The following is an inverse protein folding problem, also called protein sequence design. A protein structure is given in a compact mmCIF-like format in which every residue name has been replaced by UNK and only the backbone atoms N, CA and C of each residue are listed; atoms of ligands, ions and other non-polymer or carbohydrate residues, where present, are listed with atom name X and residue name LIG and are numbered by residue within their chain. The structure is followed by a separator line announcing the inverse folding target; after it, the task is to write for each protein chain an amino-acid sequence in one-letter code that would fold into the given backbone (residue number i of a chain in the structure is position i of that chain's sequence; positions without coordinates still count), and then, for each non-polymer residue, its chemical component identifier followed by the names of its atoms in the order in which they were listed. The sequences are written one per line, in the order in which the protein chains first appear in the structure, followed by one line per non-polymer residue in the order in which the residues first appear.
data_IF_710108024429
#
_entry.id   IF_710108024429
#
_cell.length_a   1.000
_cell.length_b   1.000
_cell.length_c   1.000
_cell.angle_alpha   90.00
_cell.angle_beta   90.00
_cell.angle_gamma   90.00
#
_symmetry.space_group_name_H-M   'P 1'
#
loop_
_entity.id
_entity.type
_entity.pdbx_description
1 polymer ?
#
# COMPACT_ATOMS: atom_id res chain seq x y z
N UNK A 1 -24.12 43.13 -35.55
CA UNK A 1 -23.92 41.31 -36.16
C UNK A 1 -22.85 40.68 -35.07
N UNK A 2 -23.25 40.37 -34.32
CA UNK A 2 -22.23 39.15 -33.58
C UNK A 2 -22.07 38.05 -34.03
N UNK A 3 -21.37 37.03 -33.81
CA UNK A 3 -21.62 35.49 -34.53
C UNK A 3 -21.31 34.62 -33.09
N UNK A 4 -22.48 33.32 -33.28
CA UNK A 4 -22.83 32.55 -32.75
C UNK A 4 -21.70 31.90 -32.27
N UNK A 5 -21.25 31.45 -31.04
CA UNK A 5 -20.54 29.98 -30.95
C UNK A 5 -21.21 28.93 -30.53
N UNK A 6 -21.84 28.06 -31.32
CA UNK A 6 -21.95 26.85 -30.90
C UNK A 6 -20.96 25.71 -29.98
N UNK A 7 -20.68 25.47 -29.12
CA UNK A 7 -19.82 24.29 -28.26
C UNK A 7 -20.84 23.02 -28.60
N UNK A 8 -20.37 21.83 -29.74
CA UNK A 8 -20.73 20.39 -29.87
C UNK A 8 -20.08 19.97 -28.38
N UNK A 9 -20.08 19.45 -27.50
CA UNK A 9 -19.93 18.55 -26.79
C UNK A 9 -20.33 17.16 -27.35
N UNK A 10 -19.09 16.64 -27.24
CA UNK A 10 -18.64 14.68 -27.19
C UNK A 10 -18.80 13.94 -25.94
N UNK A 11 -19.74 13.18 -25.28
CA UNK A 11 -19.68 12.53 -24.51
C UNK A 11 -18.97 10.92 -24.46
N UNK A 12 -17.40 11.17 -24.24
CA UNK A 12 -17.18 9.52 -24.33
C UNK A 12 -17.71 9.02 -23.17
N UNK A 13 -18.11 7.87 -22.99
CA UNK A 13 -19.01 6.73 -22.29
C UNK A 13 -17.74 5.45 -21.87
N UNK A 14 -17.45 5.99 -20.71
CA UNK A 14 -16.72 4.79 -20.15
C UNK A 14 -17.29 3.93 -19.25
N UNK A 15 -17.41 2.67 -19.98
CA UNK A 15 -17.73 1.40 -19.11
C UNK A 15 -17.10 0.96 -17.63
N UNK A 16 -17.78 1.29 -17.06
CA UNK A 16 -16.79 0.47 -15.49
C UNK A 16 -17.39 -0.82 -15.23
N UNK A 17 -16.37 -1.88 -15.71
CA UNK A 17 -16.36 -3.03 -15.19
C UNK A 17 -16.94 -3.65 -13.67
N UNK A 18 -17.47 -4.46 -13.90
CA UNK A 18 -17.97 -5.30 -12.50
C UNK A 18 -16.36 -6.01 -12.10
N UNK A 19 -16.07 -5.36 -10.69
CA UNK A 19 -14.66 -6.69 -10.11
C UNK A 19 -15.44 -6.57 -8.60
N UNK A 20 -16.40 -7.12 -8.47
CA UNK A 20 -16.35 -7.30 -6.55
C UNK A 20 -16.88 -8.75 -6.39
N UNK A 21 -15.60 -9.50 -6.58
CA UNK A 21 -16.13 -10.76 -5.33
C UNK A 21 -14.61 -11.16 -5.30
N UNK A 22 -14.16 -11.23 -3.91
CA UNK A 22 -13.25 -11.83 -3.18
C UNK A 22 -12.86 -10.88 -2.01
N UNK A 23 -13.82 -11.59 -0.92
CA UNK A 23 -13.05 -11.99 0.42
C UNK A 23 -12.43 -12.70 0.79
N UNK A 24 -10.87 -11.93 1.08
CA UNK A 24 -9.90 -12.60 1.84
C UNK A 24 -10.49 -12.48 3.13
N UNK A 25 -10.20 -13.19 3.93
CA UNK A 25 -9.81 -13.32 5.49
C UNK A 25 -8.19 -13.38 5.74
N UNK A 26 -7.44 -12.41 6.31
CA UNK A 26 -6.01 -13.17 6.45
C UNK A 26 -5.82 -12.21 7.81
N UNK A 27 -6.34 -13.03 8.47
CA UNK A 27 -5.95 -12.62 10.23
C UNK A 27 -4.16 -13.02 10.17
N UNK A 28 -4.08 -11.91 10.09
CA UNK A 28 -2.41 -12.02 10.79
C UNK A 28 -2.12 -11.23 12.02
N UNK A 29 -1.88 -12.49 13.22
CA UNK A 29 -2.17 -12.28 14.58
C UNK A 29 -0.05 -11.60 14.53
N UNK A 30 -0.23 -10.59 15.00
CA UNK A 30 1.46 -9.87 15.39
C UNK A 30 1.06 -10.19 16.70
N UNK A 31 1.71 -10.94 17.45
CA UNK A 31 2.29 -11.23 19.17
C UNK A 31 3.45 -11.68 19.05
N UNK A 32 4.81 -10.71 19.22
CA UNK A 32 6.13 -11.03 19.98
C UNK A 32 6.26 -9.91 20.51
N UNK A 33 6.50 -9.63 21.60
CA UNK A 33 7.30 -10.70 22.85
C UNK A 33 8.50 -10.25 22.51
N UNK A 34 9.01 -9.72 23.82
CA UNK A 34 10.51 -9.39 23.98
C UNK A 34 11.53 -10.34 24.16
N UNK A 35 12.41 -10.67 23.75
CA UNK A 35 13.74 -11.29 24.03
C UNK A 35 15.23 -10.28 23.98
N UNK A 36 15.33 -9.71 25.24
CA UNK A 36 16.50 -9.22 25.59
C UNK A 36 17.83 -10.32 25.97
N UNK A 37 19.01 -10.66 26.09
CA UNK A 37 19.64 -10.92 26.47
C UNK A 37 20.59 -12.28 25.45
N UNK A 38 22.12 -11.76 25.17
CA UNK A 38 23.34 -12.40 26.27
C UNK A 38 24.62 -12.32 25.60
N UNK A 39 25.36 -11.82 26.30
CA UNK A 39 27.13 -11.00 26.15
C UNK A 39 27.64 -12.59 25.75
N UNK A 40 29.25 -12.49 25.10
CA UNK A 40 30.32 -12.97 25.39
C UNK A 40 30.53 -14.34 25.48
N UNK A 41 31.35 -14.54 24.20
CA UNK A 41 32.46 -15.73 23.95
C UNK A 41 33.27 -15.79 22.80
N UNK A 42 34.73 -14.71 22.84
CA UNK A 42 35.73 -15.62 22.88
C UNK A 42 36.24 -16.91 22.99
N UNK A 43 37.34 -17.51 21.70
CA UNK A 43 38.09 -18.01 21.46
C UNK A 43 37.97 -19.30 20.66
N UNK A 44 39.06 -19.71 20.07
CA UNK A 44 39.33 -20.82 19.49
C UNK A 44 39.11 -21.17 17.92
N UNK A 45 39.95 -20.80 17.18
CA UNK A 45 41.19 -21.66 16.57
C UNK A 45 40.87 -22.90 16.11
N UNK A 46 40.95 -23.17 14.19
CA UNK A 46 41.26 -24.32 13.84
C UNK A 46 41.25 -24.15 12.29
N UNK A 47 42.39 -23.36 11.29
CA UNK A 47 43.42 -24.87 11.38
C UNK A 47 42.88 -25.92 10.23
N UNK A 48 42.20 -25.54 9.00
CA UNK A 48 41.51 -26.11 7.83
C UNK A 48 42.70 -26.96 7.27
N UNK A 49 43.14 -27.90 7.33
CA UNK A 49 44.30 -28.83 6.53
C UNK A 49 44.80 -29.06 5.25
N UNK A 50 45.87 -28.69 5.46
CA UNK A 50 46.37 -29.01 3.83
C UNK A 50 46.20 -30.59 3.70
N UNK A 51 45.92 -30.94 2.60
CA UNK A 51 45.78 -32.42 1.98
C UNK A 51 47.12 -32.75 1.16
N UNK A 52 48.40 -33.36 1.42
CA UNK A 52 49.60 -33.54 1.42
C UNK A 52 49.03 -34.47 0.52
N UNK A 53 49.24 -34.57 -0.57
CA UNK A 53 48.69 -35.61 -2.04
C UNK A 53 50.82 -35.91 -1.64
N UNK A 54 50.89 -37.53 -1.43
CA UNK A 54 51.73 -38.34 -1.61
C UNK A 54 51.57 -38.73 -3.01
N UNK A 55 52.62 -38.59 -3.64
CA UNK A 55 52.95 -39.33 -5.23
C UNK A 55 53.91 -40.40 -4.89
N UNK A 56 53.75 -41.67 -4.97
CA UNK A 56 55.01 -42.48 -5.19
C UNK A 56 55.82 -42.30 -5.64
N UNK A 57 56.79 -42.29 -5.13
CA UNK A 57 58.24 -42.35 -5.61
C UNK A 57 58.63 -43.29 -6.40
N UNK A 58 58.70 -42.84 -7.64
CA UNK A 58 58.95 -43.76 -8.64
C UNK A 58 61.14 -43.82 -9.08
N UNK A 59 61.25 -44.90 -8.41
CA UNK A 59 62.58 -44.91 -8.45
C UNK A 59 63.22 -44.87 -10.48
N UNK A 60 63.58 -43.52 -10.38
CA UNK A 60 64.22 -43.62 -10.99
C UNK A 60 65.51 -44.57 -11.88
N UNK A 61 65.47 -45.01 -12.95
CA UNK A 61 66.41 -45.82 -13.21
C UNK A 61 68.18 -44.74 -13.17
N UNK A 62 69.24 -45.59 -12.82
CA UNK A 62 70.54 -44.91 -12.76
C UNK A 62 70.77 -44.27 -13.89
N UNK A 63 70.89 -43.38 -15.09
CA UNK A 63 71.12 -43.31 -16.61
C UNK A 63 72.70 -42.69 -15.99
N UNK A 64 73.69 -42.90 -16.44
CA UNK A 64 74.61 -42.54 -16.64
C UNK A 64 74.70 -41.07 -17.32
N UNK A 65 75.02 -39.83 -16.14
CA UNK A 65 75.31 -38.46 -16.84
C UNK A 65 76.20 -38.38 -17.45
N UNK A 66 76.22 -38.29 -18.74
CA UNK A 66 77.13 -37.52 -19.76
C UNK A 66 77.00 -35.92 -19.37
N UNK A 67 78.49 -35.32 -19.28
CA UNK A 67 78.09 -34.40 -18.86
C UNK A 67 79.01 -33.39 -20.11
N UNK A 68 77.47 -33.32 -20.93
CA UNK A 68 77.69 -32.16 -21.69
C UNK A 68 78.28 -30.97 -20.96
N UNK A 69 79.23 -30.48 -21.25
CA UNK A 69 79.78 -29.31 -20.71
C UNK A 69 79.23 -27.68 -21.81
N UNK A 70 78.04 -27.62 -21.14
CA UNK A 70 77.15 -26.63 -21.26
C UNK A 70 77.57 -25.43 -20.86
N UNK A 71 77.76 -24.52 -21.88
CA UNK A 71 78.12 -23.00 -21.21
C UNK A 71 77.35 -22.41 -20.14
N UNK A 72 78.02 -22.10 -18.88
CA UNK A 72 77.32 -21.87 -17.90
C UNK A 72 77.13 -20.32 -18.10
N UNK A 73 77.37 -19.71 -19.19
CA UNK A 73 77.15 -18.09 -18.97
C UNK A 73 76.03 -18.16 -19.72
N UNK A 74 75.28 -19.15 -20.64
CA UNK A 74 74.12 -18.66 -21.55
C UNK A 74 73.15 -19.13 -20.71
N UNK A 75 73.32 -20.65 -19.61
CA UNK A 75 72.63 -20.93 -18.94
C UNK A 75 71.62 -19.68 -17.50
N UNK A 76 72.47 -18.94 -17.29
CA UNK A 76 72.99 -17.68 -16.53
C UNK A 76 72.03 -16.89 -17.15
N UNK A 77 71.77 -16.47 -18.67
CA UNK A 77 71.27 -15.12 -19.00
C UNK A 77 70.11 -15.69 -19.18
N UNK A 78 69.89 -17.27 -19.65
CA UNK A 78 68.17 -17.33 -19.83
C UNK A 78 67.84 -17.40 -18.23
N UNK A 79 68.21 -17.88 -17.07
CA UNK A 79 67.77 -17.32 -16.35
C UNK A 79 67.27 -16.21 -15.36
N UNK A 80 68.12 -15.06 -16.04
CA UNK A 80 67.73 -14.04 -15.73
C UNK A 80 66.73 -13.15 -16.21
N UNK A 81 66.57 -13.80 -18.11
CA UNK A 81 65.64 -13.31 -18.06
C UNK A 81 64.28 -13.93 -17.77
N UNK A 82 64.01 -15.21 -17.56
CA UNK A 82 62.80 -15.95 -16.87
C UNK A 82 62.39 -14.87 -16.03
N UNK A 83 63.22 -14.62 -14.87
CA UNK A 83 63.13 -13.69 -13.95
C UNK A 83 62.44 -12.45 -14.37
N UNK A 84 63.02 -11.53 -15.24
CA UNK A 84 62.56 -10.50 -15.67
C UNK A 84 61.20 -10.86 -16.17
N UNK A 85 60.97 -11.81 -16.36
CA UNK A 85 59.38 -11.56 -17.29
C UNK A 85 58.52 -12.23 -16.11
N UNK A 86 59.24 -13.01 -15.34
CA UNK A 86 57.87 -13.65 -14.15
C UNK A 86 57.69 -11.86 -13.15
N UNK A 87 59.14 -11.53 -13.18
CA UNK A 87 58.80 -10.07 -12.11
C UNK A 87 57.53 -8.67 -12.77
N UNK A 88 57.79 -9.24 -14.35
CA UNK A 88 56.83 -7.90 -15.27
C UNK A 88 55.60 -8.80 -15.16
N UNK A 89 55.63 -10.27 -15.02
CA UNK A 89 54.09 -10.46 -15.09
C UNK A 89 53.46 -9.98 -13.15
N UNK A 90 54.06 -10.72 -12.79
CA UNK A 90 53.41 -10.43 -10.98
C UNK A 90 52.99 -8.78 -11.35
N UNK A 91 54.15 -7.72 -11.27
CA UNK A 91 54.14 -6.50 -11.77
C UNK A 91 52.64 -6.24 -12.17
N UNK A 92 52.31 -6.62 -13.34
CA UNK A 92 51.09 -6.59 -14.40
C UNK A 92 50.00 -6.88 -13.57
N UNK A 93 49.79 -8.06 -13.07
CA UNK A 93 49.10 -8.41 -12.34
C UNK A 93 48.76 -7.94 -11.24
N UNK A 94 49.23 -7.18 -10.38
CA UNK A 94 49.58 -6.40 -9.00
C UNK A 94 48.18 -4.87 -9.34
N UNK A 95 49.20 -4.14 -10.82
CA UNK A 95 48.46 -3.00 -10.88
C UNK A 95 46.86 -3.43 -11.83
N UNK A 96 46.79 -4.50 -12.35
CA UNK A 96 45.30 -5.62 -12.55
C UNK A 96 44.31 -5.26 -11.45
N UNK A 97 44.93 -5.90 -10.01
CA UNK A 97 44.14 -6.31 -9.17
C UNK A 97 44.22 -4.96 -8.04
N UNK A 98 45.21 -4.01 -8.38
CA UNK A 98 44.43 -2.92 -8.25
C UNK A 98 43.70 -1.78 -8.37
N UNK A 99 44.06 -1.97 -9.41
CA UNK A 99 42.75 -0.83 -10.69
C UNK A 99 41.33 -1.42 -10.17
N UNK A 100 41.46 -3.28 -10.03
CA UNK A 100 39.90 -3.89 -10.13
C UNK A 100 39.56 -3.43 -8.92
N UNK A 101 39.95 -3.44 -7.57
CA UNK A 101 40.08 -3.04 -5.87
C UNK A 101 39.57 -1.50 -6.33
N UNK A 102 39.94 -0.73 -7.08
CA UNK A 102 39.69 0.79 -6.77
C UNK A 102 38.26 1.01 -7.64
N UNK A 103 37.93 0.47 -8.43
CA UNK A 103 36.54 0.46 -9.38
C UNK A 103 35.83 -0.33 -8.20
N UNK A 104 36.20 -1.38 -7.86
CA UNK A 104 35.18 -1.94 -6.36
C UNK A 104 34.88 -1.01 -5.55
N UNK A 105 35.68 -0.37 -5.05
CA UNK A 105 35.26 0.78 -3.71
C UNK A 105 34.52 1.77 -4.33
N UNK A 106 34.89 2.23 -5.31
CA UNK A 106 33.65 3.36 -6.25
C UNK A 106 32.53 2.87 -6.23
N UNK A 107 31.93 1.74 -6.88
CA UNK A 107 30.99 0.73 -7.17
C UNK A 107 30.30 0.87 -5.63
N UNK A 108 31.02 0.42 -4.40
CA UNK A 108 30.52 0.00 -3.44
C UNK A 108 29.83 1.47 -2.64
N UNK A 109 30.73 2.66 -2.77
CA UNK A 109 30.55 3.79 -2.61
C UNK A 109 28.79 4.28 -2.92
N UNK A 110 29.04 4.33 -3.96
CA UNK A 110 27.63 4.47 -5.26
C UNK A 110 26.58 3.65 -4.60
N UNK A 111 26.39 2.45 -4.12
CA UNK A 111 25.71 1.22 -4.01
C UNK A 111 25.31 1.81 -2.49
N UNK A 112 26.15 2.21 -1.75
CA UNK A 112 26.18 2.71 -0.06
C UNK A 112 25.00 3.85 -0.28
N UNK A 113 25.45 5.00 -0.83
CA UNK A 113 24.60 6.57 -1.43
C UNK A 113 23.17 5.91 -1.85
N UNK A 114 23.01 5.19 -2.63
CA UNK A 114 21.82 4.55 -3.14
C UNK A 114 21.18 4.15 -2.47
N UNK A 115 21.61 3.19 -1.41
CA UNK A 115 20.65 2.45 -0.05
C UNK A 115 19.96 3.11 0.86
N UNK A 116 20.99 4.41 1.24
CA UNK A 116 20.21 5.57 2.21
C UNK A 116 19.75 6.47 1.39
N UNK A 117 19.68 6.56 -0.09
CA UNK A 117 18.68 7.72 -0.56
C UNK A 117 17.03 6.68 -0.47
N UNK A 118 16.97 6.00 -1.36
CA UNK A 118 15.96 4.77 -0.87
C UNK A 118 15.74 4.56 0.28
N UNK A 119 16.22 4.25 1.48
CA UNK A 119 16.04 4.06 2.91
C UNK A 119 15.15 5.59 3.82
N UNK A 120 15.76 6.39 2.68
CA UNK A 120 14.59 7.88 3.29
C UNK A 120 13.67 8.03 2.42
N UNK A 121 13.38 7.79 1.20
CA UNK A 121 12.47 7.67 0.55
C UNK A 121 11.15 6.42 0.97
N UNK A 122 11.43 5.33 1.51
CA UNK A 122 11.08 4.43 2.50
C UNK A 122 10.33 5.24 3.85
N UNK A 123 11.19 5.74 4.38
CA UNK A 123 11.07 6.56 5.88
C UNK A 123 9.96 7.76 5.30
N UNK A 124 9.82 8.51 4.50
CA UNK A 124 9.21 9.43 3.86
C UNK A 124 7.77 8.86 3.43
N UNK A 125 7.51 8.11 2.74
CA UNK A 125 6.68 7.37 2.03
C UNK A 125 6.01 6.46 3.40
N UNK A 126 6.60 5.94 4.21
CA UNK A 126 6.04 5.32 5.45
C UNK A 126 4.96 6.67 6.61
N UNK A 127 5.44 7.58 6.81
CA UNK A 127 4.98 8.76 7.59
C UNK A 127 4.16 9.48 6.24
N UNK A 128 3.85 9.43 5.66
CA UNK A 128 3.13 10.25 4.42
C UNK A 128 2.03 9.14 4.75
N UNK A 129 2.19 7.77 4.38
CA UNK A 129 1.29 6.70 4.38
C UNK A 129 0.42 6.90 5.74
N UNK A 130 1.07 6.94 6.33
CA UNK A 130 0.49 7.12 8.03
C UNK A 130 -0.18 8.24 8.58
N UNK A 131 0.19 9.47 7.95
CA UNK A 131 -0.84 10.68 7.72
C UNK A 131 -2.27 10.59 6.86
N UNK A 132 -2.15 10.14 6.00
CA UNK A 132 -3.10 9.91 4.90
C UNK A 132 -4.02 8.83 5.61
N UNK A 133 -3.78 7.58 6.34
CA UNK A 133 -4.32 6.94 7.34
C UNK A 133 -5.43 7.57 8.11
N UNK A 134 -4.57 8.47 8.97
CA UNK A 134 -5.27 8.70 9.92
C UNK A 134 -6.68 10.01 9.14
N UNK A 135 -5.99 10.78 8.53
CA UNK A 135 -6.89 11.86 7.76
C UNK A 135 -8.41 10.72 7.08
N UNK A 136 -8.12 9.48 6.23
CA UNK A 136 -9.32 8.82 5.83
C UNK A 136 -9.86 8.21 7.43
N UNK A 137 -9.76 8.36 8.60
CA UNK A 137 -9.97 7.21 9.55
C UNK A 137 -11.19 8.50 10.02
N UNK A 138 -10.57 9.91 9.72
CA UNK A 138 -11.04 11.06 10.70
C UNK A 138 -12.68 11.36 9.69
N UNK A 139 -12.03 11.60 8.29
CA UNK A 139 -13.18 11.91 7.34
C UNK A 139 -14.18 10.76 7.34
N UNK A 140 -14.36 9.78 7.12
CA UNK A 140 -14.67 8.35 7.55
C UNK A 140 -15.88 8.81 9.03
N UNK A 141 -15.31 8.89 10.37
CA UNK A 141 -16.10 9.57 11.18
C UNK A 141 -16.91 10.45 11.28
N UNK A 142 -16.33 11.68 10.38
CA UNK A 142 -16.87 12.82 10.14
C UNK A 142 -18.20 12.36 8.80
N UNK A 143 -18.16 11.49 8.41
CA UNK A 143 -19.42 11.01 7.64
C UNK A 143 -20.39 10.55 8.22
N UNK A 144 -19.83 9.40 8.99
CA UNK A 144 -21.22 8.73 9.94
C UNK A 144 -21.39 9.59 10.91
N UNK A 145 -21.20 10.79 11.36
CA UNK A 145 -21.59 11.78 12.09
C UNK A 145 -22.38 12.42 11.19
N UNK A 146 -22.32 12.50 10.36
CA UNK A 146 -23.30 13.74 9.32
C UNK A 146 -24.64 12.72 8.80
N UNK A 147 -23.99 11.20 8.29
CA UNK A 147 -25.29 10.02 8.09
C UNK A 147 -26.77 10.26 9.80
N UNK A 148 -25.79 10.03 10.87
CA UNK A 148 -26.82 10.15 11.81
C UNK A 148 -27.21 11.55 12.07
N UNK A 149 -26.90 12.75 11.73
CA UNK A 149 -27.46 14.21 11.88
C UNK A 149 -28.14 14.03 10.63
N UNK A 150 -28.42 13.62 9.34
CA UNK A 150 -29.23 13.26 8.29
C UNK A 150 -30.57 12.86 8.67
N UNK A 151 -30.13 11.82 9.61
CA UNK A 151 -31.32 10.86 9.72
C UNK A 151 -32.43 11.53 10.52
N UNK A 152 -31.58 11.95 11.66
CA UNK A 152 -32.16 12.98 12.90
C UNK A 152 -33.18 13.86 12.34
N UNK A 153 -32.61 14.62 11.44
CA UNK A 153 -33.28 16.03 10.59
C UNK A 153 -34.43 15.41 9.78
N UNK A 154 -34.26 14.50 9.26
CA UNK A 154 -35.32 13.08 8.52
C UNK A 154 -36.67 12.91 8.92
N UNK A 155 -35.89 12.42 10.11
CA UNK A 155 -37.00 11.72 11.41
C UNK A 155 -37.64 13.00 12.19
N UNK A 156 -37.34 14.05 12.00
CA UNK A 156 -37.60 15.18 12.86
C UNK A 156 -38.90 16.10 12.05
N UNK A 157 -38.46 16.07 11.02
CA UNK A 157 -39.57 16.86 9.79
C UNK A 157 -40.65 16.01 9.30
N UNK A 158 -40.30 13.84 9.67
CA UNK A 158 -41.20 13.29 9.01
C UNK A 158 -42.43 13.06 10.22
N UNK A 159 -41.50 13.53 11.62
CA UNK A 159 -42.39 13.43 12.86
C UNK A 159 -44.23 13.60 12.89
N UNK A 160 -44.32 14.31 12.14
CA UNK A 160 -45.72 14.81 12.23
C UNK A 160 -46.44 14.65 10.73
N UNK A 161 -45.64 14.04 9.97
CA UNK A 161 -46.26 12.96 8.82
C UNK A 161 -47.08 12.00 9.14
N UNK A 162 -48.16 11.67 8.94
CA UNK A 162 -49.31 10.77 8.72
C UNK A 162 -49.08 9.85 7.60
N UNK A 163 -48.78 8.66 7.39
CA UNK A 163 -49.03 7.62 5.94
C UNK A 163 -50.14 7.16 6.11
N UNK A 164 -50.88 7.12 5.21
CA UNK A 164 -52.83 6.65 5.34
C UNK A 164 -53.17 5.71 3.89
N UNK A 165 -52.62 4.61 4.44
CA UNK A 165 -53.19 3.29 2.89
C UNK A 165 -54.68 2.78 3.12
N UNK A 166 -54.81 3.04 1.35
CA UNK A 166 -56.34 2.24 1.48
C UNK A 166 -57.12 3.43 0.58
N UNK A 167 -56.90 4.39 0.63
CA UNK A 167 -57.51 5.57 0.29
C UNK A 167 -57.95 5.15 -1.12
N UNK A 168 -59.26 5.72 -1.87
CA UNK A 168 -59.79 4.77 -2.89
C UNK A 168 -59.21 5.97 -4.04
N UNK A 169 -58.95 5.52 -4.79
CA UNK A 169 -57.91 6.37 -6.29
C UNK A 169 -59.28 7.61 -6.70
N UNK A 170 -60.23 7.06 -7.01
CA UNK A 170 -61.41 7.92 -7.24
C UNK A 170 -61.45 9.20 -6.43
N UNK A 171 -60.97 9.60 -5.23
CA UNK A 171 -60.88 10.45 -4.90
C UNK A 171 -59.88 11.85 -4.95
N UNK A 172 -60.27 12.85 -5.41
CA UNK A 172 -59.44 14.01 -6.14
C UNK A 172 -58.69 14.45 -4.99
N UNK A 173 -57.36 14.84 -5.50
CA UNK A 173 -57.04 16.25 -4.43
C UNK A 173 -57.42 17.34 -3.74
N UNK A 174 -58.75 17.53 -4.31
CA UNK A 174 -59.54 18.61 -3.95
C UNK A 174 -60.75 17.93 -3.03
N UNK A 175 -60.93 17.04 -2.98
CA UNK A 175 -62.20 16.18 -2.33
C UNK A 175 -61.11 15.63 -1.15
N UNK A 176 -59.90 15.31 -1.05
CA UNK A 176 -58.91 14.72 0.01
C UNK A 176 -59.20 15.09 0.95
N UNK A 177 -59.14 16.23 0.94
CA UNK A 177 -59.02 16.98 2.86
C UNK A 177 -60.40 16.29 3.18
N UNK A 178 -61.33 17.00 2.88
CA UNK A 178 -63.17 16.52 3.38
C UNK A 178 -62.90 15.37 3.76
N UNK A 179 -62.36 14.20 2.62
CA UNK A 179 -62.41 12.96 3.06
C UNK A 179 -61.20 12.44 4.33
N UNK A 180 -60.50 12.91 4.30
CA UNK A 180 -59.37 12.73 5.50
C UNK A 180 -59.93 13.06 6.83
N UNK A 181 -60.56 14.58 6.86
CA UNK A 181 -61.71 14.94 7.64
C UNK A 181 -62.62 14.06 8.21
N UNK A 182 -63.81 13.66 7.74
CA UNK A 182 -64.78 13.03 7.52
C UNK A 182 -64.35 11.83 8.04
N UNK A 183 -62.83 10.75 7.81
CA UNK A 183 -62.00 9.54 8.30
C UNK A 183 -61.71 9.74 9.81
N UNK A 184 -61.04 10.96 10.07
CA UNK A 184 -60.49 11.16 11.01
C UNK A 184 -61.67 11.68 12.26
N UNK A 185 -63.06 12.13 11.93
CA UNK A 185 -63.98 12.19 12.88
C UNK A 185 -64.54 11.19 13.02
N UNK A 186 -64.49 10.30 12.52
CA UNK A 186 -64.83 9.11 12.14
C UNK A 186 -64.22 7.88 13.55
N UNK A 187 -62.62 7.99 13.35
CA UNK A 187 -62.32 7.46 14.27
C UNK A 187 -62.27 8.07 15.60
N UNK A 188 -62.66 9.24 15.88
CA UNK A 188 -61.84 9.87 16.80
C UNK A 188 -63.18 11.53 17.02
N UNK A 189 -64.47 10.92 17.30
CA UNK A 189 -65.13 11.84 17.19
C UNK A 189 -64.85 12.89 18.44
N UNK A 190 -64.19 12.82 19.24
CA UNK A 190 -64.65 13.89 20.05
C UNK A 190 -63.45 14.97 19.65
N UNK A 191 -62.45 15.18 18.98
CA UNK A 191 -61.78 15.96 18.45
C UNK A 191 -62.80 16.99 17.64
N UNK A 192 -62.79 18.26 18.24
CA UNK A 192 -63.22 19.22 17.49
C UNK A 192 -62.75 19.28 15.64
N UNK A 193 -63.65 19.81 15.13
CA UNK A 193 -62.92 20.07 13.37
C UNK A 193 -62.09 21.41 13.24
N UNK A 194 -62.32 21.96 14.20
CA UNK A 194 -61.13 22.82 14.19
C UNK A 194 -59.70 22.58 14.36
N UNK A 195 -59.51 22.21 14.94
CA UNK A 195 -58.21 21.56 16.05
C UNK A 195 -57.52 20.70 14.57
N UNK A 196 -58.22 20.21 13.49
CA UNK A 196 -57.38 19.70 12.76
C UNK A 196 -56.92 20.44 11.47
N UNK A 197 -55.91 20.75 11.61
CA UNK A 197 -55.18 22.12 10.54
C UNK A 197 -54.04 20.82 10.06
N UNK A 198 -54.79 21.10 8.58
CA UNK A 198 -53.85 20.27 7.79
C UNK A 198 -53.01 21.42 6.48
N UNK A 199 -51.13 21.04 6.84
CA UNK A 199 -50.71 22.03 6.02
C UNK A 199 -50.42 21.50 4.36
N UNK A 200 -50.12 20.26 4.49
CA UNK A 200 -49.62 19.83 2.95
C UNK A 200 -50.68 18.43 2.78
N UNK A 201 -51.39 18.11 2.13
CA UNK A 201 -51.73 16.99 1.79
C UNK A 201 -51.32 16.33 0.14
N UNK A 202 -50.44 15.30 0.56
CA UNK A 202 -50.23 14.52 -1.36
C UNK A 202 -50.77 13.01 -1.05
N UNK A 203 -50.81 12.88 -2.19
CA UNK A 203 -51.44 10.94 -2.66
C UNK A 203 -50.66 10.14 -2.04
N UNK A 204 -49.40 10.62 -1.31
CA UNK A 204 -48.38 9.72 -0.59
C UNK A 204 -47.94 9.89 0.79
N UNK A 205 -48.60 11.11 1.34
CA UNK A 205 -48.09 11.81 2.84
C UNK A 205 -48.76 12.44 3.08
N UNK A 206 -48.93 12.57 4.24
CA UNK A 206 -50.45 13.70 4.48
C UNK A 206 -49.21 14.71 6.13
N UNK A 207 -49.54 15.84 6.28
CA UNK A 207 -48.39 16.36 7.33
C UNK A 207 -50.31 16.76 8.25
N UNK A 208 -49.90 16.90 9.03
CA UNK A 208 -51.13 17.32 10.37
C UNK A 208 -50.07 17.71 11.35
N UNK A 209 -50.91 19.23 11.72
CA UNK A 209 -50.60 19.81 12.94
C UNK A 209 -51.46 19.78 14.01
N UNK A 210 -51.53 18.67 14.76
CA UNK A 210 -52.16 19.18 16.09
C UNK A 210 -51.88 20.29 16.75
N UNK A 211 -52.59 21.64 16.92
CA UNK A 211 -52.22 22.51 17.89
C UNK A 211 -52.61 21.90 18.94
N UNK A 212 -51.85 21.65 20.16
CA UNK A 212 -52.10 21.74 21.94
C UNK A 212 -52.06 22.93 21.94
N UNK A 213 -53.20 23.66 22.37
CA UNK A 213 -52.48 24.68 23.41
C UNK A 213 -52.48 24.37 24.73
N UNK A 214 -51.19 24.06 25.24
CA UNK A 214 -50.70 23.69 26.35
C UNK A 214 -51.18 24.91 27.42
N UNK A 215 -52.41 24.72 28.08
CA UNK A 215 -52.49 25.38 29.20
C UNK A 215 -52.40 24.31 30.58
#
# INVERSE_FOLDING_TARGET
MSPNRTRKATAEVRDKGSFFAAKSQNKHTDSQADSQTKDNAQESVEAGSDQELELPLLSSPNIPYVQVAINKEETQLTTNLMQKMLDAAVNKMQLTVEAAIADLKVNFIDLDARTVHLEGKINEFTVTNAMLRDRLDTIEHRILQHELKLIDVEDRSRRNNIRIRGVPEEIGVQDLESYMRGLFLSIVPDTPSEMLLSDRLLNHSICLYLYQEMY
#
